data_IF_465840839452
#
_entry.id   IF_465840839452
#
_cell.length_a   1.000
_cell.length_b   1.000
_cell.length_c   1.000
_cell.angle_alpha   90.00
_cell.angle_beta   90.00
_cell.angle_gamma   90.00
#
_symmetry.space_group_name_H-M   'P 1'
#
loop_
_entity.id
_entity.type
_entity.pdbx_description
1 polymer ?
#
# COMPACT_ATOMS: atom_id res chain seq x y z
N UNK A 1 16.50 -22.82 23.47
CA UNK A 1 15.75 -21.22 22.52
C UNK A 1 14.45 -21.54 21.72
N UNK A 2 13.00 -21.16 22.05
CA UNK A 2 12.27 -21.94 21.26
C UNK A 2 12.12 -21.68 19.85
N UNK A 3 12.03 -22.52 18.44
CA UNK A 3 12.44 -22.70 17.50
C UNK A 3 11.30 -21.74 16.43
N UNK A 4 10.12 -21.39 17.31
CA UNK A 4 9.03 -20.66 16.96
C UNK A 4 8.80 -19.55 17.05
N UNK A 5 8.11 -18.61 16.27
CA UNK A 5 8.28 -17.31 15.82
C UNK A 5 7.53 -16.37 17.26
N UNK A 6 8.29 -15.54 17.96
CA UNK A 6 7.86 -14.93 18.58
C UNK A 6 6.16 -13.90 18.73
N UNK A 7 5.69 -14.89 19.51
CA UNK A 7 4.28 -14.00 19.68
C UNK A 7 4.53 -12.42 19.67
N UNK A 8 5.02 -11.35 19.94
CA UNK A 8 5.15 -10.63 19.69
C UNK A 8 4.88 -9.96 17.90
N UNK A 9 5.50 -10.87 17.07
CA UNK A 9 5.37 -11.25 16.01
C UNK A 9 4.22 -11.05 15.20
N UNK A 10 3.48 -12.40 15.41
CA UNK A 10 2.08 -12.76 15.46
C UNK A 10 1.18 -11.78 15.90
N UNK A 11 1.58 -10.87 16.63
CA UNK A 11 0.54 -9.74 17.01
C UNK A 11 0.92 -8.15 15.93
N UNK A 12 1.82 -8.05 15.81
CA UNK A 12 2.33 -7.27 14.71
C UNK A 12 1.79 -7.65 13.49
N UNK A 13 1.54 -9.14 12.55
CA UNK A 13 1.11 -9.56 12.06
C UNK A 13 -0.17 -9.53 11.48
N UNK A 14 -1.43 -9.89 12.48
CA UNK A 14 -2.21 -9.69 13.01
C UNK A 14 -2.88 -7.97 12.80
N UNK A 15 -2.13 -6.54 13.15
CA UNK A 15 -2.24 -5.42 13.03
C UNK A 15 -2.07 -4.89 11.81
N UNK A 16 -1.13 -5.75 11.28
CA UNK A 16 -0.98 -5.62 10.15
C UNK A 16 -2.13 -5.97 9.01
N UNK A 17 -2.62 -7.44 9.05
CA UNK A 17 -3.70 -8.15 8.50
C UNK A 17 -4.98 -6.89 8.39
N UNK A 18 -5.54 -6.27 10.40
CA UNK A 18 -6.23 -5.41 10.07
C UNK A 18 -6.31 -4.51 9.33
N UNK A 19 -5.56 -3.80 9.28
CA UNK A 19 -4.56 -2.43 8.83
C UNK A 19 -5.24 -2.28 7.40
N UNK A 20 -4.65 -3.66 6.57
CA UNK A 20 -4.51 -3.79 5.33
C UNK A 20 -5.78 -4.29 4.67
N UNK A 21 -6.82 -4.60 5.77
CA UNK A 21 -8.31 -5.30 5.27
C UNK A 21 -8.72 -3.56 5.24
N UNK A 22 -8.52 -2.90 6.03
CA UNK A 22 -9.88 -1.60 6.07
C UNK A 22 -9.13 -0.99 5.36
N UNK A 23 -7.46 -0.39 4.43
CA UNK A 23 -7.43 0.29 3.82
C UNK A 23 -7.57 -0.35 2.50
N UNK A 24 -8.03 -1.32 1.69
CA UNK A 24 -8.01 -2.19 0.80
C UNK A 24 -9.56 -2.56 0.37
N UNK A 25 -10.24 -2.50 1.40
CA UNK A 25 -11.56 -3.52 1.20
C UNK A 25 -12.46 -2.23 0.82
N UNK A 26 -12.21 -1.15 1.29
CA UNK A 26 -13.60 0.14 0.58
C UNK A 26 -13.77 0.08 -0.94
N UNK A 27 -12.44 -0.46 -1.99
CA UNK A 27 -12.94 -0.22 -3.01
C UNK A 27 -13.98 -1.07 -3.61
N UNK A 28 -14.03 -2.39 -2.75
CA UNK A 28 -15.27 -3.09 -3.02
C UNK A 28 -16.39 -2.56 -2.61
N UNK A 29 -16.12 -1.68 -1.56
CA UNK A 29 -17.82 -1.40 -1.26
C UNK A 29 -18.54 0.23 -1.53
N UNK A 30 -17.28 0.83 -2.28
CA UNK A 30 -17.39 2.21 -2.86
C UNK A 30 -18.99 1.77 -3.52
N UNK A 31 -19.99 1.48 -4.02
CA UNK A 31 -21.60 0.84 -5.30
C UNK A 31 -22.00 0.75 -3.66
N UNK A 32 -21.72 -0.17 -3.16
CA UNK A 32 -22.72 -0.03 -1.58
C UNK A 32 -22.74 1.18 -0.82
N UNK A 33 -21.52 1.85 -0.28
CA UNK A 33 -21.88 3.45 0.53
C UNK A 33 -22.33 4.35 -0.02
N UNK A 34 -22.08 4.38 -1.70
CA UNK A 34 -22.24 5.64 -2.63
C UNK A 34 -24.30 5.60 -2.56
N UNK A 35 -24.87 4.20 -2.64
CA UNK A 35 -26.32 4.16 -2.44
C UNK A 35 -26.17 4.37 -1.13
N UNK A 36 -25.92 3.70 -0.36
CA UNK A 36 -26.46 3.55 0.90
C UNK A 36 -26.45 5.49 1.73
N UNK A 37 -25.33 5.93 1.06
CA UNK A 37 -25.00 7.54 1.96
C UNK A 37 -25.95 8.70 0.61
N UNK A 38 -26.43 7.96 0.06
CA UNK A 38 -27.21 9.13 -1.23
C UNK A 38 -26.00 9.94 -1.96
N UNK A 39 -24.25 9.36 -1.77
CA UNK A 39 -23.19 10.02 -2.61
C UNK A 39 -22.96 9.89 -3.78
N UNK A 40 -22.35 10.51 -4.55
CA UNK A 40 -21.68 10.12 -6.03
C UNK A 40 -20.37 9.44 -5.63
N UNK A 41 -20.07 8.15 -6.34
CA UNK A 41 -19.25 7.59 -6.71
C UNK A 41 -17.69 8.44 -6.62
N UNK A 42 -17.51 9.66 -7.26
CA UNK A 42 -16.27 10.10 -6.72
C UNK A 42 -16.11 11.06 -5.49
N UNK A 43 -17.36 10.72 -4.54
CA UNK A 43 -16.98 11.27 -3.07
C UNK A 43 -16.46 9.85 -2.34
N UNK A 44 -17.88 8.78 -2.69
CA UNK A 44 -17.57 7.66 -2.10
C UNK A 44 -15.67 7.48 -2.18
N UNK A 45 -15.19 7.73 -3.57
CA UNK A 45 -13.70 7.62 -4.15
C UNK A 45 -13.17 8.08 -2.92
N UNK A 46 -12.89 9.88 -2.25
CA UNK A 46 -12.12 10.27 -1.52
C UNK A 46 -12.01 9.53 -0.76
N UNK A 47 -13.43 9.10 -0.02
CA UNK A 47 -12.62 7.81 1.33
C UNK A 47 -11.26 7.09 1.31
N UNK A 48 -10.51 6.65 0.20
CA UNK A 48 -9.64 5.95 -0.21
C UNK A 48 -8.75 6.94 -0.45
N UNK A 49 -8.67 7.99 -0.72
CA UNK A 49 -8.12 9.39 -0.73
C UNK A 49 -7.16 9.97 0.23
N UNK A 50 -8.38 10.29 1.26
CA UNK A 50 -8.20 10.66 2.64
C UNK A 50 -7.77 9.82 3.48
N UNK A 51 -8.02 8.36 3.41
CA UNK A 51 -7.06 7.38 4.25
C UNK A 51 -5.53 7.47 3.85
N UNK A 52 -5.41 7.24 2.57
CA UNK A 52 -4.07 7.51 1.69
C UNK A 52 -3.00 8.99 2.33
N UNK A 53 -3.69 10.01 2.26
CA UNK A 53 -3.37 11.19 2.52
C UNK A 53 -2.87 11.04 4.14
N UNK A 54 -3.97 10.42 4.85
CA UNK A 54 -3.78 10.28 6.51
C UNK A 54 -2.56 9.68 6.60
N UNK A 55 -2.53 8.21 5.95
CA UNK A 55 -0.92 7.29 5.63
C UNK A 55 0.33 8.56 5.46
N UNK A 56 -0.04 8.69 4.48
CA UNK A 56 1.41 9.89 3.36
C UNK A 56 2.03 11.06 4.48
N UNK A 57 0.69 11.51 5.55
CA UNK A 57 0.91 13.13 6.42
C UNK A 57 1.54 11.95 8.09
N UNK A 58 1.07 10.76 8.12
CA UNK A 58 1.10 10.11 9.61
C UNK A 58 1.95 9.36 9.57
N UNK A 59 2.98 8.88 8.41
CA UNK A 59 3.99 7.98 8.40
C UNK A 59 5.34 9.28 9.26
N UNK A 60 5.87 10.13 8.56
CA UNK A 60 6.51 10.86 8.47
C UNK A 60 6.39 11.87 9.79
N UNK A 61 5.34 12.65 10.08
CA UNK A 61 5.07 13.38 10.78
C UNK A 61 4.69 13.11 12.43
N UNK A 62 3.83 12.34 12.08
CA UNK A 62 3.66 11.54 13.66
C UNK A 62 4.43 10.37 14.11
N UNK A 63 5.52 9.92 13.46
CA UNK A 63 6.75 9.06 13.33
C UNK A 63 7.75 10.14 13.98
N UNK A 64 7.75 11.22 13.94
CA UNK A 64 8.73 12.41 14.82
C UNK A 64 8.31 12.98 15.77
N UNK A 65 7.71 13.05 15.71
CA UNK A 65 6.41 14.01 16.77
C UNK A 65 6.05 13.02 18.14
N UNK A 66 6.27 11.72 17.32
CA UNK A 66 6.18 10.67 18.64
C UNK A 66 7.25 9.54 18.98
N UNK A 67 8.49 10.43 18.49
CA UNK A 67 9.87 9.75 18.62
C UNK A 67 9.95 9.01 20.26
N UNK A 68 9.98 10.67 21.23
CA UNK A 68 10.19 10.25 22.91
C UNK A 68 8.99 9.19 23.35
N UNK A 69 7.96 8.83 22.88
CA UNK A 69 7.36 8.11 23.27
C UNK A 69 7.62 6.42 23.24
N UNK A 70 7.43 5.79 24.55
CA UNK A 70 8.07 4.12 24.77
C UNK A 70 7.29 3.30 23.13
N UNK A 71 7.83 2.94 22.76
CA UNK A 71 7.55 2.13 21.76
C UNK A 71 6.10 1.08 21.62
N UNK A 72 5.92 0.62 22.52
CA UNK A 72 4.78 -0.57 23.16
C UNK A 72 3.64 0.83 23.51
N UNK A 73 3.83 1.66 24.00
CA UNK A 73 2.87 2.28 24.59
C UNK A 73 2.45 2.82 23.35
N UNK A 74 2.94 3.38 22.21
CA UNK A 74 2.59 4.05 20.93
C UNK A 74 2.31 2.84 19.91
N UNK A 75 2.47 2.11 19.86
CA UNK A 75 1.99 0.96 19.29
C UNK A 75 0.31 0.33 19.58
N UNK A 76 0.02 0.35 20.95
CA UNK A 76 -0.74 0.28 22.47
C UNK A 76 -1.92 1.61 21.52
N UNK A 77 -1.43 2.45 21.81
CA UNK A 77 -2.28 3.81 21.55
C UNK A 77 -2.87 3.67 19.69
N UNK A 78 -1.44 3.20 18.74
CA UNK A 78 -2.47 3.45 17.86
C UNK A 78 -3.55 2.41 17.19
N UNK A 79 -3.25 1.38 17.97
CA UNK A 79 -4.28 -0.13 17.87
C UNK A 79 -5.40 0.17 18.33
N UNK A 80 -5.20 1.03 19.63
CA UNK A 80 -6.67 1.95 19.91
C UNK A 80 -6.99 2.74 18.96
N UNK A 81 -6.41 3.76 18.70
CA UNK A 81 -7.13 4.50 17.40
C UNK A 81 -7.68 3.99 16.08
N UNK A 82 -7.00 3.13 15.87
CA UNK A 82 -7.38 2.39 15.01
C UNK A 82 -8.78 1.62 14.93
N UNK A 83 -8.47 1.27 16.12
CA UNK A 83 -10.09 0.12 16.63
C UNK A 83 -11.14 1.15 16.65
N UNK A 84 -10.51 2.45 17.28
CA UNK A 84 -12.16 3.70 17.71
C UNK A 84 -12.54 3.93 16.59
N UNK A 85 -11.53 3.86 16.03
CA UNK A 85 -11.97 4.75 14.41
C UNK A 85 -12.55 3.69 13.13
N UNK A 86 -12.35 2.52 13.47
CA UNK A 86 -13.17 1.56 12.88
C UNK A 86 -14.46 1.08 13.22
N UNK A 87 -14.35 1.56 14.85
CA UNK A 87 -15.83 1.91 15.37
C UNK A 87 -16.57 3.51 14.68
N UNK A 88 -16.08 4.45 15.06
CA UNK A 88 -16.45 5.62 14.24
C UNK A 88 -16.88 5.51 12.92
N UNK A 89 -16.08 4.33 11.89
CA UNK A 89 -16.70 4.06 10.65
C UNK A 89 -18.14 3.55 10.70
N UNK A 90 -18.11 2.15 11.71
CA UNK A 90 -19.62 1.36 11.66
C UNK A 90 -20.76 1.59 12.18
N UNK A 91 -20.34 3.01 13.40
CA UNK A 91 -21.34 3.57 14.00
C UNK A 91 -21.72 4.91 13.18
N UNK A 92 -21.53 5.07 11.73
CA UNK A 92 -21.48 6.45 11.45
C UNK A 92 -22.65 6.86 10.37
N UNK A 93 -23.05 7.64 11.08
CA UNK A 93 -24.67 8.17 10.66
C UNK A 93 -24.90 9.03 9.40
N UNK A 94 -23.25 9.27 8.55
CA UNK A 94 -23.51 9.61 7.21
C UNK A 94 -21.84 9.96 7.02
N UNK A 95 -21.90 10.86 5.91
CA UNK A 95 -20.72 10.51 5.02
C UNK A 95 -19.66 11.28 5.47
N UNK A 96 -19.64 12.81 6.17
CA UNK A 96 -18.84 13.79 7.08
C UNK A 96 -17.82 12.13 8.13
N UNK A 97 -18.23 11.67 8.94
CA UNK A 97 -18.21 10.48 10.34
C UNK A 97 -17.61 9.73 9.67
N UNK A 98 -17.67 9.42 8.31
CA UNK A 98 -17.08 8.19 8.05
C UNK A 98 -15.61 8.94 7.26
N UNK A 99 -15.58 10.03 6.32
CA UNK A 99 -14.16 10.73 6.30
C UNK A 99 -13.54 11.24 7.45
N UNK A 100 -13.91 11.71 8.62
CA UNK A 100 -13.13 11.36 9.72
C UNK A 100 -12.28 10.40 10.57
N UNK A 101 -13.55 9.18 10.23
CA UNK A 101 -13.07 7.38 10.38
C UNK A 101 -12.10 7.39 9.58
N UNK A 102 -11.96 7.44 8.47
CA UNK A 102 -11.10 7.24 7.87
C UNK A 102 -9.62 7.73 7.64
N UNK A 103 -9.94 9.03 8.04
CA UNK A 103 -8.48 9.79 8.01
C UNK A 103 -8.05 9.81 9.68
N UNK A 104 -8.66 9.24 10.67
CA UNK A 104 -7.79 8.79 12.49
C UNK A 104 -7.14 7.22 11.50
N UNK A 105 -7.81 6.41 10.57
CA UNK A 105 -7.45 4.88 10.57
C UNK A 105 -6.19 4.95 9.65
N UNK A 106 -6.04 6.08 9.09
CA UNK A 106 -4.92 6.08 7.96
C UNK A 106 -3.91 6.98 8.63
N UNK A 107 -3.80 8.17 9.91
CA UNK A 107 -2.96 8.19 10.86
C UNK A 107 -2.45 7.07 11.64
N UNK A 108 -3.19 6.59 11.96
CA UNK A 108 -2.40 5.29 12.92
C UNK A 108 -1.96 4.11 11.82
N UNK A 109 -2.35 4.03 10.60
CA UNK A 109 -1.68 2.78 9.54
C UNK A 109 0.33 3.40 9.25
N UNK A 110 -0.16 4.59 9.31
CA UNK A 110 1.43 5.29 8.82
C UNK A 110 2.31 5.19 9.66
N UNK A 111 2.06 5.67 10.90
CA UNK A 111 3.14 4.78 12.34
C UNK A 111 3.34 3.71 12.24
N UNK A 112 2.24 2.78 12.76
CA UNK A 112 2.21 1.51 12.76
C UNK A 112 3.25 0.85 11.94
N UNK A 113 3.46 0.75 10.49
CA UNK A 113 4.28 0.18 9.80
C UNK A 113 5.79 0.81 10.33
N UNK A 114 6.05 2.12 10.73
CA UNK A 114 7.24 2.63 10.75
C UNK A 114 7.72 1.90 12.73
N UNK A 115 6.72 2.20 13.08
CA UNK A 115 7.53 1.64 15.05
C UNK A 115 7.07 -0.28 14.48
N UNK A 116 6.41 -0.97 13.98
CA UNK A 116 6.11 -2.03 14.05
C UNK A 116 7.15 -3.54 13.17
N UNK A 117 8.28 -2.06 12.36
CA UNK A 117 9.34 -2.81 11.92
C UNK A 117 10.62 -2.58 13.07
N UNK A 118 10.49 -1.36 13.79
CA UNK A 118 11.47 -1.76 14.90
C UNK A 118 11.22 -2.53 15.96
N UNK A 119 10.24 -2.86 15.84
CA UNK A 119 10.10 -3.58 17.42
C UNK A 119 9.73 -5.20 16.37
N UNK A 120 9.38 -5.36 15.41
CA UNK A 120 9.68 -6.51 15.18
C UNK A 120 11.20 -7.09 14.96
N UNK A 121 11.85 -6.49 14.72
CA UNK A 121 13.55 -6.45 14.01
C UNK A 121 14.35 -6.38 15.73
N UNK A 122 13.66 -5.69 16.84
CA UNK A 122 13.91 -5.85 18.21
C UNK A 122 13.67 -7.24 19.05
N UNK A 123 12.32 -8.19 18.75
CA UNK A 123 11.81 -9.22 19.42
C UNK A 123 12.96 -10.65 18.66
N UNK A 124 13.70 -9.96 17.67
CA UNK A 124 14.57 -11.18 16.74
C UNK A 124 15.70 -11.51 17.28
N UNK A 125 16.62 -12.34 17.12
CA UNK A 125 18.21 -11.77 17.17
C UNK A 125 18.32 -11.11 15.25
N UNK A 126 20.03 -10.67 15.25
CA UNK A 126 20.03 -9.47 14.34
C UNK A 126 20.07 -10.30 13.13
N UNK A 127 20.75 -11.26 12.65
CA UNK A 127 20.40 -12.08 11.19
C UNK A 127 19.08 -12.41 10.81
N UNK A 128 17.86 -12.63 11.54
CA UNK A 128 16.89 -12.23 11.54
C UNK A 128 15.75 -11.59 11.32
N UNK A 129 16.51 -10.37 11.29
CA UNK A 129 15.82 -9.18 11.25
C UNK A 129 15.04 -8.57 9.86
N UNK A 130 15.01 -8.99 9.08
CA UNK A 130 14.78 -8.72 7.17
C UNK A 130 13.40 -9.88 7.73
N UNK A 131 13.78 -10.99 8.08
CA UNK A 131 12.75 -12.03 7.90
C UNK A 131 11.81 -11.81 9.20
N UNK A 132 11.99 -10.99 10.09
CA UNK A 132 11.01 -10.77 10.81
C UNK A 132 9.82 -9.61 10.46
N UNK A 133 10.73 -8.13 9.23
CA UNK A 133 9.86 -7.23 9.05
C UNK A 133 9.42 -8.18 7.51
N UNK A 134 9.74 -9.27 7.49
CA UNK A 134 8.74 -10.14 6.03
C UNK A 134 7.55 -10.68 6.48
N UNK A 135 7.98 -11.47 7.60
CA UNK A 135 6.43 -12.07 8.53
C UNK A 135 5.83 -10.71 8.84
N UNK A 136 6.04 -9.43 9.33
CA UNK A 136 4.95 -8.59 9.58
C UNK A 136 4.19 -8.03 8.27
N UNK A 137 4.99 -7.80 7.01
CA UNK A 137 4.27 -7.86 6.01
C UNK A 137 3.30 -8.44 5.25
N UNK A 138 3.86 -10.16 5.68
CA UNK A 138 2.62 -11.34 4.92
C UNK A 138 1.01 -10.47 5.84
N UNK A 139 1.21 -10.18 6.95
CA UNK A 139 -0.41 -9.75 7.24
C UNK A 139 -1.15 -8.93 6.53
N UNK A 140 -0.42 -7.95 5.39
CA UNK A 140 -0.98 -7.21 4.50
C UNK A 140 -1.29 -7.84 2.72
N UNK A 141 -0.42 -8.89 3.10
CA UNK A 141 -0.40 -9.94 1.80
C UNK A 141 -1.51 -10.78 1.66
N UNK A 142 -1.69 -10.58 3.12
CA UNK A 142 -3.10 -12.18 3.82
C UNK A 142 -4.51 -11.15 3.53
N UNK A 143 -4.42 -9.88 3.92
CA UNK A 143 -5.95 -9.16 4.10
C UNK A 143 -6.23 -8.78 2.58
N UNK A 144 -5.13 -8.81 1.67
CA UNK A 144 -5.54 -8.37 0.04
C UNK A 144 -6.49 -9.71 -0.51
N UNK A 145 -5.79 -10.57 -0.16
CA UNK A 145 -5.94 -11.96 -0.83
C UNK A 145 -7.49 -12.59 0.09
N UNK A 146 -7.85 -12.06 1.41
CA UNK A 146 -8.79 -12.55 2.36
C UNK A 146 -9.46 -11.74 3.00
N UNK A 147 -9.19 -10.61 3.73
CA UNK A 147 -9.62 -9.39 4.44
C UNK A 147 -10.63 -8.84 3.21
N UNK A 148 -9.59 -8.48 2.31
CA UNK A 148 -10.87 -7.77 0.79
C UNK A 148 -11.67 -8.15 1.06
N UNK A 149 -12.16 -9.05 -0.05
CA UNK A 149 -12.65 -10.24 -0.37
C UNK A 149 -13.91 -10.16 0.75
N UNK A 150 -13.83 -10.97 1.87
CA UNK A 150 -14.50 -11.53 2.87
C UNK A 150 -15.38 -9.91 3.46
N UNK A 151 -14.44 -8.90 3.61
CA UNK A 151 -15.14 -7.76 4.20
C UNK A 151 -16.19 -7.23 3.00
N UNK A 152 -15.49 -7.16 1.93
CA UNK A 152 -16.79 -6.94 0.90
C UNK A 152 -18.04 -7.59 0.87
N UNK A 153 -17.59 -8.71 0.84
CA UNK A 153 -19.01 -9.99 1.00
C UNK A 153 -19.82 -9.67 1.86
N UNK A 154 -18.94 -9.67 3.51
CA UNK A 154 -19.83 -8.90 4.58
C UNK A 154 -20.34 -7.75 4.08
N UNK A 155 -20.03 -6.64 3.54
CA UNK A 155 -20.42 -5.34 3.48
C UNK A 155 -21.66 -5.38 2.57
N UNK A 156 -21.60 -6.39 1.13
CA UNK A 156 -22.80 -6.49 0.58
C UNK A 156 -24.05 -7.01 0.96
N UNK A 157 -23.59 -8.35 2.01
CA UNK A 157 -25.02 -8.83 2.73
C UNK A 157 -25.00 -8.36 4.22
N UNK A 158 -24.92 -7.82 4.67
CA UNK A 158 -24.79 -7.61 6.14
C UNK A 158 -24.96 -5.73 6.31
N UNK A 159 -24.95 -5.26 5.27
CA UNK A 159 -24.47 -3.73 5.22
C UNK A 159 -22.55 -3.14 4.69
N UNK A 160 -22.28 -2.25 4.26
CA UNK A 160 -20.67 -1.87 4.12
C UNK A 160 -20.54 -1.59 6.04
N UNK A 161 -21.56 -0.91 6.80
CA UNK A 161 -21.02 -0.92 8.22
C UNK A 161 -20.54 -2.17 9.04
N UNK A 162 -21.15 -2.97 8.91
CA UNK A 162 -20.82 -4.69 9.34
C UNK A 162 -19.05 -4.94 9.20
N UNK A 163 -18.48 -4.28 7.98
CA UNK A 163 -17.57 -4.80 7.25
C UNK A 163 -16.77 -3.62 8.26
N UNK A 164 -16.75 -2.71 8.75
CA UNK A 164 -15.82 -1.66 10.05
C UNK A 164 -15.51 -2.53 11.03
N UNK A 165 -17.38 -2.77 11.75
CA UNK A 165 -17.22 -3.42 13.00
C UNK A 165 -16.47 -4.93 12.86
N UNK A 166 -16.62 -5.80 12.04
CA UNK A 166 -15.49 -6.93 11.52
C UNK A 166 -14.28 -6.53 11.56
N UNK A 167 -13.72 -5.49 11.26
CA UNK A 167 -12.10 -5.03 11.21
C UNK A 167 -11.81 -4.18 12.26
N UNK A 168 -13.05 -3.65 13.12
CA UNK A 168 -12.66 -3.57 14.52
C UNK A 168 -12.69 -4.65 15.32
N UNK A 169 -13.50 -5.47 15.32
CA UNK A 169 -12.88 -6.96 15.99
C UNK A 169 -11.85 -7.12 15.92
N UNK A 170 -11.40 -7.32 14.65
CA UNK A 170 -9.67 -7.88 14.49
C UNK A 170 -8.92 -6.88 14.97
N UNK A 171 -9.27 -5.60 15.52
CA UNK A 171 -8.47 -4.24 15.87
C UNK A 171 -8.38 -4.42 17.32
N UNK A 172 -9.30 -4.81 17.78
CA UNK A 172 -9.31 -5.42 19.13
C UNK A 172 -8.37 -6.21 19.59
N UNK A 173 -8.43 -7.36 18.74
CA UNK A 173 -7.56 -8.67 18.84
C UNK A 173 -6.23 -8.56 18.92
N UNK A 174 -5.75 -7.54 17.67
CA UNK A 174 -4.20 -7.29 17.56
C UNK A 174 -3.63 -5.75 18.48
N UNK A 175 -5.08 -5.27 19.01
CA UNK A 175 -4.37 -4.17 20.56
C UNK A 175 -3.87 -5.19 21.72
N UNK A 176 -5.03 -6.50 21.99
CA UNK A 176 -4.45 -7.14 23.21
C UNK A 176 -3.29 -8.10 22.42
N UNK A 177 -3.09 -8.68 21.86
CA UNK A 177 -1.49 -8.80 21.25
C UNK A 177 -0.82 -7.78 21.62
N UNK A 178 -1.24 -6.91 20.88
CA UNK A 178 0.09 -6.28 21.08
C UNK A 178 0.60 -5.51 23.05
N UNK A 179 -0.84 -5.71 23.68
CA UNK A 179 -0.53 -5.45 25.42
C UNK A 179 -0.35 -6.69 25.71
N UNK A 180 -0.37 -7.76 25.58
CA UNK A 180 -0.07 -8.95 25.97
C UNK A 180 1.61 -9.68 25.78
N UNK A 181 1.67 -9.68 23.96
CA UNK A 181 3.04 -10.37 23.72
C UNK A 181 4.06 -9.39 23.60
N UNK A 182 3.76 -8.14 23.29
CA UNK A 182 4.90 -6.63 22.98
C UNK A 182 5.72 -6.71 24.08
N UNK A 183 6.84 -6.97 24.54
CA UNK A 183 7.43 -6.21 25.27
C UNK A 183 7.75 -4.77 25.95
N UNK A 184 7.73 -4.69 27.54
CA UNK A 184 7.67 -3.41 27.65
C UNK A 184 8.98 -2.54 27.47
N UNK A 185 9.80 -3.38 27.36
CA UNK A 185 11.33 -2.75 27.21
C UNK A 185 11.67 -2.86 25.85
N UNK A 186 12.08 -2.25 25.24
CA UNK A 186 12.49 -1.81 23.90
C UNK A 186 13.22 -1.15 23.38
N UNK A 187 14.63 -1.35 22.72
CA UNK A 187 15.27 -0.29 22.58
C UNK A 187 14.68 0.98 21.91
N UNK A 188 15.27 2.00 22.50
CA UNK A 188 14.90 3.22 21.84
C UNK A 188 15.77 3.61 20.69
N UNK A 189 15.22 3.17 19.39
CA UNK A 189 15.95 3.96 18.15
C UNK A 189 15.83 5.70 18.42
N UNK A 190 16.34 6.29 17.70
CA UNK A 190 16.30 7.84 17.62
C UNK A 190 15.26 7.64 16.15
N UNK A 191 14.33 8.48 16.96
CA UNK A 191 13.31 9.40 15.75
C UNK A 191 14.20 9.81 14.41
N UNK A 192 13.63 9.23 13.17
CA UNK A 192 13.80 10.30 12.44
C UNK A 192 13.63 11.45 12.91
N UNK A 193 14.35 12.81 12.97
CA UNK A 193 14.58 14.21 12.68
C UNK A 193 13.68 15.03 11.48
N UNK A 194 13.05 16.15 11.60
CA UNK A 194 12.54 16.37 10.54
C UNK A 194 14.29 17.06 9.52
N UNK A 195 15.08 17.43 10.18
CA UNK A 195 16.12 17.77 9.77
C UNK A 195 16.51 16.77 8.21
N UNK A 196 16.75 15.36 9.15
CA UNK A 196 16.93 14.02 8.25
C UNK A 196 15.78 13.98 6.81
N UNK A 197 15.14 14.54 7.22
CA UNK A 197 13.97 13.88 6.18
C UNK A 197 13.76 15.55 5.39
N UNK A 198 14.38 16.37 5.85
CA UNK A 198 14.57 17.49 4.68
C UNK A 198 15.85 17.09 3.74
N UNK A 199 17.20 16.40 4.55
CA UNK A 199 17.86 16.31 3.64
C UNK A 199 18.07 15.37 2.74
N UNK A 200 16.44 14.22 2.86
CA UNK A 200 16.53 13.41 1.81
C UNK A 200 15.71 13.95 0.98
N UNK A 201 14.98 14.94 1.22
CA UNK A 201 13.71 15.53 0.18
C UNK A 201 14.80 16.43 -0.68
N UNK A 202 15.70 17.02 -0.30
CA UNK A 202 16.46 17.68 -1.20
C UNK A 202 17.32 16.71 -2.21
N UNK A 203 17.20 15.78 -1.96
CA UNK A 203 18.03 14.74 -3.07
C UNK A 203 17.43 14.54 -4.17
N UNK A 204 17.68 14.82 -5.74
CA UNK A 204 16.96 15.10 -6.87
C UNK A 204 16.65 13.66 -7.11
N UNK A 205 17.65 12.48 -6.98
CA UNK A 205 17.87 11.25 -7.04
C UNK A 205 16.82 10.60 -6.74
N UNK A 206 16.65 11.14 -4.98
CA UNK A 206 15.24 10.24 -4.27
C UNK A 206 14.28 10.81 -4.69
N UNK A 207 13.73 12.14 -5.14
CA UNK A 207 12.67 12.65 -5.65
C UNK A 207 12.24 11.87 -6.41
N UNK A 208 13.17 11.64 -7.43
CA UNK A 208 12.78 10.91 -8.59
C UNK A 208 12.32 9.77 -8.78
N UNK A 209 12.53 8.80 -7.59
CA UNK A 209 12.29 7.62 -7.42
C UNK A 209 10.94 7.77 -6.47
N UNK A 210 10.60 8.71 -5.42
CA UNK A 210 9.18 8.89 -5.20
C UNK A 210 8.35 9.33 -6.07
N UNK A 211 8.72 10.17 -7.44
CA UNK A 211 7.58 10.17 -8.50
C UNK A 211 7.60 9.27 -8.98
N UNK A 212 8.62 8.40 -9.48
CA UNK A 212 8.08 6.98 -9.50
C UNK A 212 6.97 6.38 -9.33
N UNK A 213 7.42 6.37 -8.02
CA UNK A 213 6.37 6.01 -7.17
C UNK A 213 5.23 6.22 -7.38
N UNK A 214 5.32 7.32 -6.87
CA UNK A 214 3.82 8.26 -6.65
C UNK A 214 2.91 8.37 -8.08
N UNK A 215 3.27 8.13 -9.17
CA UNK A 215 2.70 8.12 -10.68
C UNK A 215 2.61 6.80 -10.66
N UNK A 216 3.93 5.64 -10.64
CA UNK A 216 3.14 4.32 -11.07
C UNK A 216 1.42 3.88 -9.76
N UNK A 217 1.20 3.48 -8.78
CA UNK A 217 0.31 4.07 -7.90
C UNK A 217 -0.78 4.82 -8.06
N UNK A 218 -0.53 6.63 -8.60
CA UNK A 218 -0.97 7.13 -8.98
C UNK A 218 -1.94 6.55 -10.13
N UNK A 219 -1.45 6.01 -11.06
CA UNK A 219 -2.20 5.86 -12.28
C UNK A 219 -3.03 3.84 -12.43
N UNK A 220 -2.21 3.43 -10.87
CA UNK A 220 -3.07 2.04 -10.89
C UNK A 220 -4.58 2.58 -10.38
N UNK A 221 -4.29 3.35 -9.18
CA UNK A 221 -5.66 3.70 -8.15
C UNK A 221 -6.36 4.99 -8.66
N UNK A 222 -6.21 4.96 -10.07
CA UNK A 222 -7.04 6.60 -10.63
C UNK A 222 -8.36 5.07 -11.01
N UNK A 223 -7.93 4.14 -11.96
CA UNK A 223 -9.12 2.37 -11.82
C UNK A 223 -9.29 2.00 -10.76
N UNK A 224 -7.90 1.19 -10.00
CA UNK A 224 -8.24 0.32 -9.37
C UNK A 224 -9.24 0.82 -8.12
N UNK A 225 -9.32 2.23 -7.89
CA UNK A 225 -10.33 2.77 -6.74
C UNK A 225 -11.67 2.70 -7.30
N UNK A 226 -12.17 2.03 -8.37
CA UNK A 226 -13.70 2.23 -9.03
C UNK A 226 -13.86 1.32 -9.80
N UNK A 227 -12.68 0.14 -9.34
CA UNK A 227 -13.11 -1.77 -10.16
C UNK A 227 -14.27 -2.21 -10.11
N UNK A 228 -14.41 -1.87 -8.36
CA UNK A 228 -16.01 -2.46 -8.31
C UNK A 228 -17.12 -1.88 -8.72
N UNK A 229 -16.96 -0.71 -9.56
CA UNK A 229 -18.28 0.05 -10.23
C UNK A 229 -18.17 -0.54 -11.37
N UNK A 230 -16.48 -0.42 -12.05
CA UNK A 230 -16.65 -0.87 -13.63
C UNK A 230 -16.87 -2.62 -13.58
N UNK A 231 -16.75 -3.34 -12.78
CA UNK A 231 -17.39 -4.17 -12.54
C UNK A 231 -18.76 -4.74 -12.56
N UNK A 232 -19.36 -3.70 -11.77
CA UNK A 232 -21.18 -3.99 -11.52
C UNK A 232 -21.53 -3.33 -12.78
N UNK A 233 -21.32 -2.05 -13.07
CA UNK A 233 -22.05 -1.46 -13.76
C UNK A 233 -21.39 -1.47 -15.31
N UNK A 234 -20.61 -2.12 -15.73
CA UNK A 234 -20.07 -1.97 -17.31
C UNK A 234 -19.71 -3.43 -17.51
N UNK A 235 -19.69 -4.44 -16.84
CA UNK A 235 -18.95 -5.83 -17.04
C UNK A 235 -20.37 -6.50 -16.43
N UNK A 236 -21.68 -6.09 -15.85
CA UNK A 236 -22.59 -6.27 -15.55
C UNK A 236 -22.31 -7.59 -14.50
N UNK A 237 -21.43 -8.00 -13.59
CA UNK A 237 -21.41 -8.51 -12.50
C UNK A 237 -22.57 -7.93 -11.32
N UNK A 238 -22.60 -9.41 -10.76
CA UNK A 238 -23.80 -8.94 -9.09
C UNK A 238 -22.73 -8.76 -8.70
N UNK A 239 -23.05 -8.22 -7.31
CA UNK A 239 -22.14 -7.84 -6.23
C UNK A 239 -21.74 -8.73 -5.51
N UNK A 240 -22.23 -9.80 -5.40
CA UNK A 240 -21.84 -11.38 -4.70
C UNK A 240 -20.29 -11.48 -5.59
N UNK A 241 -20.75 -11.57 -7.23
CA UNK A 241 -19.29 -11.85 -7.66
C UNK A 241 -18.09 -10.99 -7.85
N UNK A 242 -18.14 -10.19 -7.54
CA UNK A 242 -17.57 -8.82 -7.39
C UNK A 242 -16.40 -9.33 -6.01
N UNK A 243 -17.01 -9.73 -4.94
CA UNK A 243 -16.47 -10.37 -3.99
C UNK A 243 -15.45 -11.43 -4.28
N UNK A 244 -16.01 -12.60 -5.71
CA UNK A 244 -15.07 -13.62 -5.98
C UNK A 244 -14.15 -12.79 -6.79
N UNK A 245 -14.24 -12.22 -7.41
CA UNK A 245 -13.08 -11.45 -8.49
C UNK A 245 -12.25 -10.74 -7.68
N UNK A 246 -12.48 -9.61 -6.45
CA UNK A 246 -11.36 -9.61 -5.87
C UNK A 246 -10.58 -10.38 -5.04
N UNK A 247 -11.30 -11.46 -5.12
CA UNK A 247 -10.32 -12.60 -5.02
C UNK A 247 -9.31 -13.28 -5.50
N UNK A 248 -9.65 -13.53 -6.74
CA UNK A 248 -8.82 -13.39 -8.23
C UNK A 248 -7.95 -12.68 -7.74
N UNK A 249 -8.44 -11.37 -7.78
CA UNK A 249 -7.08 -10.06 -8.08
C UNK A 249 -6.16 -9.96 -6.83
N UNK A 250 -6.53 -10.49 -5.88
CA UNK A 250 -6.01 -10.48 -4.21
C UNK A 250 -4.61 -11.64 -4.39
N UNK A 251 -5.30 -13.02 -5.04
CA UNK A 251 -4.03 -13.69 -5.47
C UNK A 251 -3.19 -13.60 -6.02
N UNK A 252 -3.72 -12.51 -7.40
CA UNK A 252 -2.97 -12.45 -8.54
C UNK A 252 -1.77 -11.34 -8.18
N UNK A 253 -2.28 -10.58 -6.88
CA UNK A 253 -1.28 -9.58 -6.15
C UNK A 253 -0.55 -10.29 -5.46
N UNK A 254 -0.54 -11.42 -4.73
CA UNK A 254 0.69 -12.37 -4.28
C UNK A 254 1.58 -12.73 -5.14
N UNK A 255 1.11 -13.05 -5.87
CA UNK A 255 2.11 -13.79 -6.73
C UNK A 255 2.78 -12.44 -7.71
N UNK A 256 1.88 -11.25 -7.98
CA UNK A 256 3.02 -10.76 -8.95
C UNK A 256 4.23 -9.99 -8.46
N UNK A 257 3.47 -9.51 -6.70
CA UNK A 257 4.75 -9.41 -5.51
C UNK A 257 5.95 -10.16 -5.25
N UNK A 258 6.11 -11.54 -5.59
CA UNK A 258 6.50 -12.15 -5.24
C UNK A 258 7.60 -12.38 -6.55
N UNK A 259 6.97 -12.53 -7.80
CA UNK A 259 7.58 -12.69 -9.28
C UNK A 259 7.94 -11.42 -9.35
N UNK A 260 7.58 -10.03 -8.97
CA UNK A 260 8.20 -8.88 -9.11
C UNK A 260 9.44 -8.89 -8.39
N UNK A 261 9.45 -8.83 -6.92
CA UNK A 261 10.65 -9.00 -6.06
C UNK A 261 11.85 -9.91 -7.03
N UNK A 262 11.80 -11.08 -7.11
CA UNK A 262 12.66 -12.04 -8.36
C UNK A 262 13.44 -11.37 -9.23
N UNK A 263 12.32 -10.65 -10.21
CA UNK A 263 12.80 -10.28 -11.47
C UNK A 263 13.53 -8.80 -11.11
N UNK A 264 13.45 -8.38 -9.81
CA UNK A 264 14.06 -7.22 -9.44
C UNK A 264 15.57 -7.62 -8.76
N UNK A 265 15.38 -9.02 -8.21
CA UNK A 265 16.61 -9.66 -7.82
C UNK A 265 17.53 -10.18 -8.96
N UNK A 266 17.09 -10.53 -9.83
CA UNK A 266 17.72 -11.39 -10.80
C UNK A 266 18.23 -10.10 -12.08
N UNK A 267 17.37 -9.44 -12.46
CA UNK A 267 17.78 -8.92 -13.45
C UNK A 267 18.09 -6.37 -13.04
N UNK A 268 18.43 -6.61 -11.45
CA UNK A 268 18.00 -5.68 -10.71
C UNK A 268 16.98 -4.31 -11.51
N UNK A 269 16.71 -3.37 -10.08
CA UNK A 269 15.48 -2.65 -10.12
C UNK A 269 15.08 -2.34 -11.59
N UNK A 270 16.17 -1.42 -11.90
CA UNK A 270 15.54 -0.33 -12.78
C UNK A 270 14.81 -0.87 -13.91
N UNK A 271 15.55 -2.45 -14.94
CA UNK A 271 14.62 -3.04 -15.92
C UNK A 271 13.60 -4.29 -15.43
N UNK A 272 13.58 -4.80 -13.91
CA UNK A 272 12.30 -4.92 -13.78
C UNK A 272 11.47 -3.90 -14.10
N UNK A 273 11.36 -2.80 -13.49
CA UNK A 273 10.53 -2.17 -13.19
C UNK A 273 9.85 -1.00 -14.08
N UNK A 274 11.00 -1.24 -15.32
CA UNK A 274 10.40 -0.54 -16.99
C UNK A 274 9.81 -1.53 -17.43
N UNK A 275 10.21 -3.45 -17.20
CA UNK A 275 8.92 -4.13 -17.92
C UNK A 275 7.43 -4.36 -16.92
N UNK A 276 7.53 -4.17 -15.24
CA UNK A 276 6.38 -4.17 -15.00
C UNK A 276 5.70 -3.08 -15.30
N UNK A 277 5.89 -1.40 -15.28
CA UNK A 277 5.32 -0.54 -15.80
C UNK A 277 4.79 -0.28 -17.00
N UNK A 278 5.62 -0.92 -18.16
CA UNK A 278 5.31 -1.20 -19.40
C UNK A 278 3.79 -2.22 -19.53
N UNK A 279 4.01 -3.17 -18.62
CA UNK A 279 3.16 -4.21 -18.71
C UNK A 279 1.88 -3.87 -17.64
N UNK A 280 1.84 -3.11 -17.07
CA UNK A 280 0.77 -2.09 -15.84
C UNK A 280 -0.02 -1.37 -16.94
N UNK A 281 0.85 -0.38 -17.65
CA UNK A 281 0.25 0.38 -18.61
C UNK A 281 -0.45 -0.09 -19.59
N UNK A 282 0.21 -1.19 -19.82
CA UNK A 282 -0.74 -2.20 -21.19
C UNK A 282 -1.90 -2.40 -20.59
N UNK A 283 -2.30 -3.32 -19.43
CA UNK A 283 -2.96 -4.34 -18.77
C UNK A 283 -4.09 -2.95 -18.70
N UNK A 284 -3.47 -2.04 -17.86
CA UNK A 284 -4.63 -0.97 -18.02
C UNK A 284 -5.87 -0.30 -19.15
N UNK A 285 -4.83 -0.18 -20.08
CA UNK A 285 -5.42 0.25 -21.40
C UNK A 285 -6.10 -0.89 -22.04
N UNK A 286 -5.49 -1.93 -21.97
CA UNK A 286 -6.46 -3.60 -22.36
C UNK A 286 -8.21 -3.42 -21.08
N UNK A 287 -7.88 -3.07 -20.21
CA UNK A 287 -9.15 -3.06 -19.43
C UNK A 287 -10.64 -1.86 -19.86
N UNK A 288 -9.77 -0.77 -20.44
CA UNK A 288 -10.45 -0.07 -21.33
C UNK A 288 -11.41 -0.75 -22.60
N UNK A 289 -11.29 -1.82 -23.03
CA UNK A 289 -11.43 -2.68 -23.83
C UNK A 289 -12.60 -4.20 -23.64
N UNK A 290 -11.81 -4.47 -22.68
CA UNK A 290 -12.33 -5.63 -21.85
C UNK A 290 -13.44 -5.87 -20.96
N UNK A 291 -13.54 -4.61 -20.31
CA UNK A 291 -14.51 -3.90 -19.49
C UNK A 291 -15.95 -4.77 -19.70
N UNK A 292 -16.13 -4.39 -21.02
CA UNK A 292 -17.54 -4.83 -21.72
C UNK A 292 -17.87 -6.41 -21.65
N UNK A 293 -16.83 -6.99 -21.88
CA UNK A 293 -16.94 -9.01 -21.77
C UNK A 293 -16.56 -9.98 -19.73
N UNK A 294 -17.57 -9.98 -19.50
CA UNK A 294 -17.25 -10.87 -18.13
C UNK A 294 -16.18 -11.63 -18.24
N UNK A 295 -15.61 -12.69 -19.07
CA UNK A 295 -14.52 -13.51 -18.77
C UNK A 295 -13.56 -12.84 -19.37
N UNK A 296 -13.25 -11.70 -20.30
CA UNK A 296 -12.43 -10.88 -20.55
C UNK A 296 -11.40 -10.04 -19.61
N UNK A 297 -12.55 -9.76 -18.99
CA UNK A 297 -12.44 -8.51 -17.64
C UNK A 297 -11.85 -9.60 -16.55
N UNK A 298 -12.56 -10.58 -16.39
CA UNK A 298 -11.91 -11.62 -15.26
C UNK A 298 -9.99 -11.96 -15.73
N UNK A 299 -9.88 -12.12 -16.91
CA UNK A 299 -8.23 -12.53 -17.32
C UNK A 299 -7.32 -11.05 -17.01
N UNK A 300 -8.52 -9.76 -17.37
CA UNK A 300 -7.92 -9.01 -17.47
C UNK A 300 -7.47 -8.14 -15.86
N UNK A 301 -7.92 -8.91 -15.27
CA UNK A 301 -8.35 -8.07 -13.86
C UNK A 301 -6.95 -8.82 -12.95
N UNK A 302 -6.93 -10.35 -12.92
CA UNK A 302 -5.80 -11.52 -12.92
C UNK A 302 -4.72 -11.09 -13.24
N UNK A 303 -4.21 -10.30 -14.74
CA UNK A 303 -3.09 -9.41 -15.04
C UNK A 303 -2.86 -8.35 -14.51
N UNK A 304 -3.85 -7.44 -13.92
CA UNK A 304 -3.55 -6.02 -13.36
C UNK A 304 -2.98 -6.75 -11.80
N UNK A 305 -3.79 -6.63 -10.82
CA UNK A 305 -3.30 -7.77 -9.74
C UNK A 305 -1.74 -7.92 -9.87
N UNK A 306 -1.37 -9.11 -10.44
CA UNK A 306 -0.17 -9.43 -10.78
C UNK A 306 1.04 -8.11 -10.84
N UNK A 307 0.35 -7.31 -11.76
CA UNK A 307 1.55 -6.17 -12.00
C UNK A 307 1.36 -4.80 -11.45
N UNK A 308 0.27 -4.66 -10.88
CA UNK A 308 -0.53 -4.05 -9.80
C UNK A 308 0.70 -3.21 -8.80
N UNK A 309 0.99 -4.30 -8.24
CA UNK A 309 2.09 -4.84 -6.67
C UNK A 309 3.24 -5.27 -7.16
N UNK A 310 3.30 -6.06 -8.11
CA UNK A 310 4.83 -6.60 -8.67
C UNK A 310 6.18 -5.12 -8.48
N UNK A 311 5.98 -4.06 -8.64
CA UNK A 311 6.60 -3.17 -8.91
C UNK A 311 6.84 -2.55 -7.28
N UNK A 312 6.02 -3.06 -6.50
CA UNK A 312 6.49 -2.52 -4.53
C UNK A 312 7.72 -3.28 -4.71
N UNK A 313 8.52 -4.54 -4.67
CA UNK A 313 9.66 -4.75 -4.09
C UNK A 313 10.87 -4.37 -4.89
N UNK A 314 10.83 -3.59 -6.33
CA UNK A 314 11.65 -3.46 -6.90
C UNK A 314 11.72 -1.75 -6.74
N UNK A 315 11.02 -1.08 -6.45
CA UNK A 315 11.17 0.10 -6.00
C UNK A 315 10.97 0.47 -4.52
N UNK A 316 11.26 -0.24 -3.48
CA UNK A 316 11.52 -0.17 -2.77
C UNK A 316 13.68 -0.68 -2.31
N UNK A 317 13.51 -1.11 -3.28
CA UNK A 317 15.26 -2.21 -3.18
C UNK A 317 15.56 -1.22 -3.93
N UNK A 318 15.63 -0.12 -5.27
CA UNK A 318 15.93 0.75 -5.78
C UNK A 318 15.96 2.29 -4.91
N UNK A 319 14.84 2.68 -4.04
CA UNK A 319 14.72 3.86 -3.20
C UNK A 319 16.34 3.55 -2.20
N UNK A 320 16.45 2.01 -1.35
CA UNK A 320 17.41 2.05 -0.57
C UNK A 320 18.50 2.36 -1.50
N UNK A 321 18.71 1.63 -2.37
CA UNK A 321 20.25 1.63 -3.55
C UNK A 321 20.60 3.46 -3.66
N UNK A 322 19.91 4.00 -4.14
CA UNK A 322 19.81 5.09 -3.97
C UNK A 322 20.30 5.87 -2.57
N UNK A 323 19.58 5.68 -1.54
CA UNK A 323 19.99 6.23 -0.36
C UNK A 323 21.11 5.95 0.39
N UNK A 324 21.54 4.53 0.07
CA UNK A 324 22.86 4.23 0.34
C UNK A 324 24.06 5.40 0.07
N UNK A 325 23.58 5.44 -1.45
CA UNK A 325 24.19 6.01 -2.18
C UNK A 325 24.70 7.56 -2.02
N UNK A 326 23.31 8.41 -1.54
CA UNK A 326 23.54 9.73 -1.66
C UNK A 326 23.51 10.22 0.31
N UNK A 327 22.94 9.63 1.16
CA UNK A 327 22.47 9.88 1.87
C UNK A 327 22.48 8.11 3.03
N UNK A 328 23.65 7.52 3.47
CA UNK A 328 23.88 6.90 3.75
C UNK A 328 23.35 6.93 5.17
N UNK A 329 23.34 8.24 5.51
CA UNK A 329 22.44 8.22 7.55
C UNK A 329 21.32 8.05 7.05
N UNK A 330 20.75 8.40 6.25
CA UNK A 330 19.23 8.35 6.31
C UNK A 330 18.24 7.23 5.15
N UNK A 331 18.75 6.38 4.94
CA UNK A 331 18.46 5.53 4.67
C UNK A 331 17.04 4.82 4.81
N UNK A 332 17.05 4.72 5.78
CA UNK A 332 15.68 4.41 6.80
C UNK A 332 14.51 5.88 6.73
N UNK A 333 14.98 6.64 6.72
CA UNK A 333 14.03 8.21 6.27
C UNK A 333 13.47 7.65 4.89
N UNK A 334 14.85 7.58 4.00
CA UNK A 334 14.21 7.58 2.52
C UNK A 334 13.38 6.19 2.12
N UNK A 335 13.36 5.23 2.37
CA UNK A 335 12.47 4.03 2.45
C UNK A 335 11.05 4.20 3.14
N UNK A 336 11.05 4.98 4.75
CA UNK A 336 10.09 5.70 4.94
C UNK A 336 9.55 6.79 4.13
N UNK A 337 10.09 7.63 3.55
CA UNK A 337 9.42 8.89 2.87
C UNK A 337 8.94 7.96 1.44
N UNK A 338 9.27 6.86 0.67
CA UNK A 338 8.93 5.86 0.08
C UNK A 338 7.76 5.05 0.01
N UNK A 339 7.61 4.74 1.59
CA UNK A 339 6.06 4.50 2.01
C UNK A 339 5.29 5.62 1.83
N UNK A 340 5.85 7.02 2.38
CA UNK A 340 4.18 8.10 1.86
C UNK A 340 4.12 8.48 0.45
N UNK A 341 5.55 7.83 -0.37
CA UNK A 341 5.08 8.47 -2.04
C UNK A 341 3.97 7.07 -2.46
N UNK A 342 4.00 6.32 -1.68
CA UNK A 342 3.18 4.91 -2.47
C UNK A 342 1.59 5.67 -2.55
N UNK A 343 1.15 6.46 -1.15
CA UNK A 343 0.28 6.60 -0.40
C UNK A 343 0.07 8.40 -1.05
N UNK A 344 0.70 9.15 -1.03
CA UNK A 344 0.88 10.51 -2.34
C UNK A 344 0.16 9.47 -3.58
N UNK A 345 0.55 8.19 -4.36
CA UNK A 345 0.51 7.94 -5.35
C UNK A 345 -1.39 7.50 -5.33
N UNK A 346 -1.87 6.78 -4.57
CA UNK A 346 -3.13 6.44 -3.94
C UNK A 346 -4.37 7.38 -4.05
N UNK A 347 -3.57 8.44 -3.14
CA UNK A 347 -4.53 9.50 -2.69
C UNK A 347 -4.79 10.31 -3.73
N UNK A 348 -4.04 10.73 -4.74
CA UNK A 348 -4.05 11.64 -5.55
C UNK A 348 -4.32 10.87 -6.95
N UNK A 349 -4.52 9.67 -7.33
CA UNK A 349 -4.88 8.52 -8.10
C UNK A 349 -6.17 8.65 -7.67
N UNK A 350 -6.65 8.16 -6.55
CA UNK A 350 -8.44 8.02 -6.28
C UNK A 350 -9.26 9.42 -6.40
N UNK A 351 -8.29 10.25 -5.91
CA UNK A 351 -8.82 11.49 -6.21
C UNK A 351 -9.12 12.20 -8.05
N UNK A 352 -7.65 11.98 -8.65
CA UNK A 352 -7.84 12.46 -9.85
C UNK A 352 -9.13 11.31 -10.84
N UNK A 353 -8.92 9.67 -10.45
CA UNK A 353 -9.82 9.00 -10.64
C UNK A 353 -11.88 9.39 -10.21
N UNK A 354 -11.72 10.04 -9.50
CA UNK A 354 -13.13 10.65 -9.18
C UNK A 354 -13.13 12.25 -9.84
N UNK A 355 -12.39 12.81 -10.54
CA UNK A 355 -12.38 13.85 -11.18
C UNK A 355 -13.00 13.35 -12.60
N UNK A 356 -12.16 12.41 -13.00
CA UNK A 356 -12.53 11.75 -14.19
C UNK A 356 -13.86 11.04 -14.27
N UNK A 357 -14.21 10.32 -13.23
CA UNK A 357 -15.65 9.26 -13.20
C UNK A 357 -16.87 10.89 -13.30
N UNK A 358 -16.70 11.88 -12.31
CA UNK A 358 -17.47 12.82 -12.27
C UNK A 358 -17.48 13.52 -14.10
N UNK A 359 -16.38 13.76 -14.63
CA UNK A 359 -16.69 14.58 -16.01
C UNK A 359 -16.58 13.78 -17.20
N UNK A 360 -15.87 12.90 -17.47
CA UNK A 360 -15.65 12.54 -18.54
C UNK A 360 -16.57 10.89 -18.42
N UNK A 361 -16.77 10.00 -17.41
CA UNK A 361 -17.34 8.83 -17.23
C UNK A 361 -16.23 7.92 -16.98
N UNK A 362 -16.46 6.77 -15.96
CA UNK A 362 -15.83 5.53 -15.35
C UNK A 362 -14.92 5.17 -15.98
N UNK A 363 -15.10 4.74 -17.55
CA UNK A 363 -14.37 3.84 -18.48
C UNK A 363 -13.36 4.64 -19.16
N UNK A 364 -12.93 6.11 -18.82
CA UNK A 364 -11.26 6.61 -19.13
C UNK A 364 -11.00 6.43 -17.74
N UNK A 365 -11.41 6.20 -16.33
CA UNK A 365 -10.28 5.75 -15.44
C UNK A 365 -8.97 5.25 -15.52
N UNK A 366 -9.61 3.93 -16.79
CA UNK A 366 -8.25 2.85 -17.02
C UNK A 366 -6.97 3.48 -17.92
N UNK A 367 -7.62 3.85 -19.38
CA UNK A 367 -6.74 4.36 -20.33
C UNK A 367 -6.11 6.12 -19.40
N UNK A 368 -6.67 6.73 -19.21
CA UNK A 368 -6.19 8.02 -17.90
C UNK A 368 -5.02 7.77 -17.26
N UNK A 369 -5.16 6.17 -16.34
CA UNK A 369 -4.29 5.87 -15.28
C UNK A 369 -3.34 4.91 -16.02
N UNK A 370 -3.18 4.23 -17.50
CA UNK A 370 -2.31 3.87 -18.54
C UNK A 370 -1.16 5.19 -18.56
N UNK A 371 -1.73 6.26 -19.19
CA UNK A 371 -1.04 7.35 -18.99
C UNK A 371 0.04 7.43 -18.16
N UNK A 372 -0.71 7.90 -16.61
CA UNK A 372 0.40 8.05 -15.76
C UNK A 372 1.22 7.07 -15.41
N UNK A 373 0.82 5.85 -15.61
CA UNK A 373 2.19 4.71 -15.74
C UNK A 373 3.46 4.90 -16.54
N UNK A 374 2.62 5.02 -17.56
CA UNK A 374 3.49 5.52 -18.64
C UNK A 374 4.43 6.70 -18.46
N UNK A 375 4.06 7.74 -17.75
CA UNK A 375 4.96 8.52 -16.93
C UNK A 375 5.67 8.25 -16.26
N UNK A 376 5.80 7.45 -15.35
CA UNK A 376 6.17 6.66 -14.13
C UNK A 376 7.50 5.99 -15.09
N UNK A 377 6.71 4.90 -15.87
CA UNK A 377 7.87 4.36 -17.28
C UNK A 377 8.97 5.22 -17.73
N UNK A 378 8.68 6.41 -18.03
CA UNK A 378 9.92 7.41 -18.82
C UNK A 378 10.64 7.69 -17.54
N UNK A 379 9.81 8.28 -16.46
CA UNK A 379 11.06 8.46 -15.27
C UNK A 379 11.88 7.19 -14.79
N UNK A 380 11.51 6.33 -15.15
CA UNK A 380 12.31 5.20 -14.40
C UNK A 380 13.31 4.97 -15.48
N UNK A 381 13.08 5.15 -17.26
CA UNK A 381 14.46 4.73 -17.89
C UNK A 381 14.98 6.08 -17.95
N UNK A 382 14.74 7.35 -17.69
CA UNK A 382 15.31 8.54 -17.03
C UNK A 382 16.49 8.05 -16.22
N UNK A 383 15.72 7.48 -14.85
CA UNK A 383 16.90 7.10 -13.72
C UNK A 383 17.47 6.21 -14.13
N UNK A 384 17.66 5.22 -15.18
CA UNK A 384 18.13 4.53 -15.69
C UNK A 384 19.53 5.31 -15.90
N UNK A 385 19.16 5.89 -17.06
CA UNK A 385 20.11 6.62 -17.75
C UNK A 385 21.14 6.83 -17.43
N UNK A 386 20.12 8.14 -16.11
CA UNK A 386 21.36 8.73 -14.94
C UNK A 386 22.63 7.85 -14.74
N UNK A 387 21.81 6.83 -13.57
CA UNK A 387 22.50 5.71 -13.43
C UNK A 387 23.84 5.24 -13.84
N UNK A 388 23.60 5.44 -15.26
CA UNK A 388 24.67 4.75 -16.35
C UNK A 388 25.76 5.79 -16.52
N UNK A 389 25.08 7.52 -16.87
CA UNK A 389 26.22 8.21 -16.45
C UNK A 389 26.52 8.20 -15.37
N UNK A 390 26.45 8.14 -14.14
CA UNK A 390 27.01 7.98 -13.14
C UNK A 390 28.28 6.75 -12.86
N UNK A 391 28.02 6.01 -13.83
CA UNK A 391 29.21 4.75 -13.48
C UNK A 391 28.74 3.68 -12.85
N UNK A 392 27.46 3.67 -12.65
CA UNK A 392 26.99 2.66 -11.66
C UNK A 392 26.44 1.36 -12.03
N UNK A 393 26.20 1.63 -13.16
CA UNK A 393 26.41 0.07 -13.76
C UNK A 393 27.74 -0.71 -14.08
N UNK A 394 28.91 -0.42 -14.27
CA UNK A 394 30.46 -0.92 -14.41
C UNK A 394 30.94 -1.41 -13.11
N UNK A 395 30.51 -0.76 -12.19
CA UNK A 395 30.92 -1.28 -11.00
C UNK A 395 29.94 -2.94 -10.18
N UNK A 396 29.28 -3.08 -10.78
CA UNK A 396 28.52 -4.36 -10.38
C UNK A 396 28.92 -5.07 -10.80
N UNK A 397 29.19 -4.99 -12.56
CA UNK A 397 29.89 -6.42 -13.24
C UNK A 397 31.50 -6.25 -12.88
N UNK A 398 31.96 -5.26 -12.29
CA UNK A 398 33.61 -5.70 -11.84
C UNK A 398 33.85 -6.41 -10.19
N UNK A 399 32.81 -6.77 -9.52
CA UNK A 399 32.83 -7.21 -8.30
C UNK A 399 32.49 -8.34 -8.34
N UNK A 400 31.99 -8.82 -8.86
CA UNK A 400 31.83 -10.43 -9.81
C UNK A 400 32.58 -11.06 -10.48
N UNK A 401 33.69 -10.19 -11.24
CA UNK A 401 34.87 -10.68 -11.92
C UNK A 401 35.87 -10.92 -10.81
N UNK A 402 36.36 -10.14 -9.64
CA UNK A 402 37.23 -10.39 -8.66
C UNK A 402 37.05 -11.91 -7.99
N UNK A 403 36.83 -12.49 -8.05
CA UNK A 403 36.58 -13.90 -7.02
C UNK A 403 36.24 -14.97 -8.01
N UNK A 404 37.57 -14.88 -8.60
CA UNK A 404 38.06 -16.66 -9.42
C UNK A 404 39.80 -16.59 -8.69
#
# INVERSE_FOLDING_TARGET
MSRGIPLALLALTLGAFAIGTTEFVIVGLIPTIAADLHVSLPSAGLLVSLYALGVAVGAPVLTALTGRVPRKTLLVALMLLFTIGNLVAWMAPGYGSLIVARVLTGLAHGVFFSIGSIIATSVVAKDKAASAIAIMFTGLTVALVTGVPLGTFIGQHLGWRATFLAVAALGVIALLGSLLFVPRELPRSAAATFGQQFAVLAQPRLLLVYAMTALGYGGTFLSFTFLASILQDVSGFSANAVSAVLLVYGVSVAIGNLWGGRLADRRGPIPALSLIFGLLALVLLVLTFTAYNQWLVLLTVLALGAVAFGNVPGLQVYVVQQAQRFVPQATDVASGLNIAAFNIGIALGAWLGGLVVDHIGLMHTPWIGALVVLAALGLTVLSGSLDRRDGITARADGIAVATH
#
